data_IF_342260813685
#
_entry.id   IF_342260813685
#
_cell.length_a   1.000
_cell.length_b   1.000
_cell.length_c   1.000
_cell.angle_alpha   90.00
_cell.angle_beta   90.00
_cell.angle_gamma   90.00
#
_symmetry.space_group_name_H-M   'P 1'
#
loop_
_entity.id
_entity.type
_entity.pdbx_description
1 polymer ?
#
# COMPACT_ATOMS: atom_id res chain seq x y z
N UNK A 1 14.46 -26.79 9.63
CA UNK A 1 14.28 -25.15 9.14
C UNK A 1 14.50 -23.68 9.96
N UNK A 2 16.40 -23.65 9.65
CA UNK A 2 16.66 -22.44 10.65
C UNK A 2 16.17 -21.21 9.91
N UNK A 3 14.89 -20.60 10.14
CA UNK A 3 14.85 -19.06 9.76
C UNK A 3 16.33 -18.52 9.96
N UNK A 4 17.16 -18.19 9.03
CA UNK A 4 17.88 -16.69 9.34
C UNK A 4 17.08 -15.58 8.84
N UNK A 5 17.32 -14.62 9.96
CA UNK A 5 16.77 -13.61 9.84
C UNK A 5 17.82 -12.70 9.21
N UNK A 6 17.62 -12.54 8.27
CA UNK A 6 18.39 -11.17 7.41
C UNK A 6 18.13 -9.82 7.59
N UNK A 7 19.32 -9.21 8.03
CA UNK A 7 19.04 -7.92 8.15
C UNK A 7 18.80 -6.98 6.98
N UNK A 8 18.05 -6.18 7.05
CA UNK A 8 17.91 -5.33 5.60
C UNK A 8 19.09 -4.91 5.50
N UNK A 9 19.04 -4.32 3.97
CA UNK A 9 20.05 -3.51 3.22
C UNK A 9 19.89 -2.14 3.97
N UNK A 10 21.27 -1.39 4.39
CA UNK A 10 21.91 -0.69 4.80
C UNK A 10 20.95 0.71 4.33
N UNK A 11 20.17 1.31 5.06
CA UNK A 11 19.68 2.28 4.34
C UNK A 11 20.08 3.71 4.31
N UNK A 12 20.04 4.50 3.58
CA UNK A 12 20.79 5.84 3.98
C UNK A 12 19.60 6.90 4.19
N UNK A 13 19.81 7.93 5.66
CA UNK A 13 18.85 8.23 6.53
C UNK A 13 17.93 9.16 5.76
N UNK A 14 17.69 9.28 4.00
CA UNK A 14 16.37 10.08 3.33
C UNK A 14 15.47 8.55 2.80
N UNK A 15 16.88 7.63 2.66
CA UNK A 15 15.48 6.21 2.14
C UNK A 15 14.76 5.34 3.51
N UNK A 16 15.30 5.70 4.51
CA UNK A 16 14.60 5.53 5.89
C UNK A 16 13.13 6.27 6.07
N UNK A 17 13.20 7.76 5.79
CA UNK A 17 12.39 8.69 6.11
C UNK A 17 11.29 8.51 5.07
N UNK A 18 11.74 7.86 4.03
CA UNK A 18 10.76 8.21 2.54
C UNK A 18 9.79 6.87 3.08
N UNK A 19 10.84 5.58 3.92
CA UNK A 19 10.16 4.01 3.92
C UNK A 19 8.83 4.45 5.38
N UNK A 20 9.70 5.24 6.12
CA UNK A 20 8.62 5.82 7.57
C UNK A 20 7.47 6.73 6.75
N UNK A 21 7.35 7.49 5.85
CA UNK A 21 6.67 8.25 5.39
C UNK A 21 5.76 7.51 4.41
N UNK A 22 5.87 6.62 3.77
CA UNK A 22 5.06 5.50 3.07
C UNK A 22 3.97 4.64 4.03
N UNK A 23 4.73 3.97 4.80
CA UNK A 23 4.18 3.18 6.25
C UNK A 23 3.01 3.86 6.86
N UNK A 24 3.73 4.95 7.09
CA UNK A 24 2.91 5.96 7.87
C UNK A 24 1.36 6.60 7.16
N UNK A 25 1.77 6.61 5.35
CA UNK A 25 0.69 6.83 4.51
C UNK A 25 -0.39 5.52 4.43
N UNK A 26 0.00 4.49 4.48
CA UNK A 26 -0.68 3.26 4.91
C UNK A 26 -1.09 2.99 6.30
N UNK A 27 -0.13 2.80 6.90
CA UNK A 27 -1.32 3.14 8.50
C UNK A 27 -2.68 3.82 8.66
N UNK A 28 -2.20 5.10 8.08
CA UNK A 28 -4.11 5.79 7.92
C UNK A 28 -4.82 5.86 7.09
N UNK A 29 -4.37 5.19 6.22
CA UNK A 29 -5.31 4.05 5.17
C UNK A 29 -6.19 2.78 6.12
N UNK A 30 -5.29 2.06 6.39
CA UNK A 30 -5.63 0.78 6.54
C UNK A 30 -6.40 1.37 8.06
N UNK A 31 -5.94 2.07 8.89
CA UNK A 31 -6.94 2.46 10.10
C UNK A 31 -8.56 2.68 9.72
N UNK A 32 -8.25 3.98 8.52
CA UNK A 32 -9.65 5.03 8.64
C UNK A 32 -10.55 3.32 7.87
N UNK A 33 -9.78 2.38 6.92
CA UNK A 33 -10.39 1.70 6.04
C UNK A 33 -10.75 0.27 7.14
N UNK A 34 -10.43 0.24 8.22
CA UNK A 34 -11.18 -0.91 9.28
C UNK A 34 -11.77 -0.04 10.19
N UNK A 35 -11.82 1.11 10.43
CA UNK A 35 -12.57 2.27 10.83
C UNK A 35 -14.41 2.12 10.01
N UNK A 36 -14.22 2.35 9.22
CA UNK A 36 -15.21 2.08 7.74
C UNK A 36 -15.30 0.59 6.93
N UNK A 37 -15.21 -0.52 8.27
CA UNK A 37 -15.51 -1.72 7.37
C UNK A 37 -16.43 -2.29 6.83
N UNK A 38 -17.27 -2.16 7.54
CA UNK A 38 -19.15 -2.49 7.35
C UNK A 38 -19.61 -1.20 5.55
N UNK A 39 -19.02 -0.76 5.47
CA UNK A 39 -18.93 0.35 4.00
C UNK A 39 -17.95 0.39 3.40
N UNK A 40 -17.10 0.03 3.60
CA UNK A 40 -15.69 -0.49 2.79
C UNK A 40 -15.86 -1.09 1.45
N UNK A 41 -16.27 -2.15 1.74
CA UNK A 41 -17.55 -2.77 0.73
C UNK A 41 -17.90 -2.07 -0.23
N UNK A 42 -18.96 -1.87 0.05
CA UNK A 42 -19.70 -0.94 -0.64
C UNK A 42 -19.24 0.26 -1.61
N UNK A 43 -18.41 0.97 -0.98
CA UNK A 43 -17.29 1.83 -1.56
C UNK A 43 -16.86 1.74 -2.14
N UNK A 44 -16.36 0.03 -2.31
CA UNK A 44 -14.89 -0.15 -3.14
C UNK A 44 -15.91 -1.03 -4.84
N UNK A 45 -17.20 -1.84 -4.23
CA UNK A 45 -18.27 -1.88 -5.41
C UNK A 45 -18.40 -0.95 -6.21
N UNK A 46 -18.57 0.63 -5.84
CA UNK A 46 -18.92 1.86 -6.69
C UNK A 46 -17.40 1.94 -7.50
N UNK A 47 -16.44 1.53 -6.92
CA UNK A 47 -15.28 2.26 -7.80
C UNK A 47 -14.47 1.11 -8.74
N UNK A 48 -14.33 -0.28 -8.41
CA UNK A 48 -14.19 -1.21 -8.94
C UNK A 48 -14.76 -2.27 -9.95
N UNK A 49 -16.01 -1.87 -10.13
CA UNK A 49 -17.65 -2.30 -10.81
C UNK A 49 -17.57 -3.65 -10.71
N UNK A 50 -17.31 -4.30 -9.31
CA UNK A 50 -17.61 -5.56 -9.15
C UNK A 50 -18.90 -5.36 -8.78
N UNK A 51 -19.85 -6.36 -9.83
CA UNK A 51 -20.98 -7.25 -9.33
C UNK A 51 -21.65 -8.32 -8.40
N UNK A 52 -20.83 -8.77 -8.03
CA UNK A 52 -20.94 -9.79 -6.74
C UNK A 52 -20.48 -9.47 -5.69
N UNK A 53 -21.40 -9.32 -4.72
CA UNK A 53 -21.21 -8.69 -3.25
C UNK A 53 -20.75 -10.10 -2.85
N UNK A 54 -20.15 -11.13 -2.75
CA UNK A 54 -18.99 -11.94 -2.33
C UNK A 54 -17.68 -11.64 -2.48
N UNK A 55 -17.67 -11.26 -3.93
CA UNK A 55 -16.29 -10.79 -4.14
C UNK A 55 -16.32 -9.48 -4.21
N UNK A 56 -16.41 -8.55 -3.75
CA UNK A 56 -16.89 -7.16 -3.11
C UNK A 56 -16.25 -7.44 -1.63
N UNK A 57 -16.52 -8.34 -0.66
CA UNK A 57 -16.30 -8.13 0.81
C UNK A 57 -15.27 -9.02 0.41
N UNK A 58 -14.82 -10.07 -0.19
CA UNK A 58 -13.32 -10.53 -0.08
C UNK A 58 -12.05 -9.64 -0.94
N UNK A 59 -12.55 -9.29 -1.76
CA UNK A 59 -11.58 -8.00 -2.28
C UNK A 59 -11.06 -6.67 -1.53
N UNK A 60 -12.27 -6.41 -0.82
CA UNK A 60 -12.28 -5.73 0.34
C UNK A 60 -10.86 -5.90 1.51
N UNK A 61 -11.19 -7.24 2.24
CA UNK A 61 -10.44 -7.75 3.00
C UNK A 61 -8.94 -7.60 2.00
N UNK A 62 -9.06 -8.49 1.28
CA UNK A 62 -7.59 -9.04 0.03
C UNK A 62 -7.05 -7.27 0.41
N UNK A 63 -7.76 -6.60 -0.07
CA UNK A 63 -6.92 -5.02 0.01
C UNK A 63 -6.06 -4.15 0.88
N UNK A 64 -6.89 -4.71 2.36
CA UNK A 64 -5.93 -4.32 3.59
C UNK A 64 -5.14 -5.00 3.90
N UNK A 65 -5.43 -6.61 3.59
CA UNK A 65 -4.31 -7.21 3.83
C UNK A 65 -2.94 -7.39 3.09
N UNK A 66 -3.08 -6.67 1.79
CA UNK A 66 -2.05 -6.23 1.17
C UNK A 66 -1.36 -5.29 1.28
N UNK A 67 -2.27 -4.55 1.96
CA UNK A 67 -1.68 -3.22 2.56
C UNK A 67 -0.67 -3.15 3.88
N UNK A 68 -1.22 -3.94 5.33
CA UNK A 68 -0.85 -4.55 6.37
C UNK A 68 0.84 -5.22 5.78
N UNK A 69 0.40 -6.45 4.72
CA UNK A 69 1.32 -7.00 4.79
C UNK A 69 2.92 -6.16 4.06
N UNK A 70 3.01 -5.04 3.57
CA UNK A 70 3.40 -4.01 3.14
C UNK A 70 4.40 -3.48 4.26
N UNK A 71 3.67 -3.58 5.14
CA UNK A 71 4.44 -2.68 6.29
C UNK A 71 5.63 -2.95 6.81
N UNK A 72 5.74 -4.38 7.41
CA UNK A 72 7.29 -4.70 7.68
C UNK A 72 8.11 -4.81 6.43
N UNK A 73 8.28 -4.65 5.53
CA UNK A 73 9.29 -4.15 4.55
C UNK A 73 9.20 -2.66 4.52
N UNK A 74 8.45 -1.69 4.80
CA UNK A 74 8.19 -0.07 4.71
C UNK A 74 9.03 0.11 6.21
N UNK A 75 8.85 -0.63 7.32
CA UNK A 75 9.28 -0.08 8.65
C UNK A 75 10.64 -0.76 8.93
N UNK A 76 11.26 -1.99 7.81
CA UNK A 76 12.31 -2.69 8.37
C UNK A 76 12.59 -3.37 9.12
N UNK A 77 11.16 -4.15 9.61
CA UNK A 77 11.16 -5.41 10.07
C UNK A 77 12.09 -6.25 10.03
N UNK A 78 12.14 -7.24 11.10
CA UNK A 78 13.14 -8.31 10.75
C UNK A 78 12.62 -9.75 10.53
N UNK A 79 12.62 -10.13 8.84
CA UNK A 79 11.57 -10.56 8.25
C UNK A 79 12.87 -11.81 7.38
N UNK A 80 12.49 -12.63 6.72
CA UNK A 80 13.22 -13.59 5.92
C UNK A 80 13.10 -12.65 4.73
N UNK A 81 14.49 -13.51 3.98
CA UNK A 81 14.56 -12.70 2.61
C UNK A 81 13.53 -12.70 1.76
N UNK A 82 12.97 -13.93 1.41
CA UNK A 82 11.34 -14.00 0.66
C UNK A 82 10.09 -13.42 1.14
N UNK A 83 10.08 -13.57 2.72
CA UNK A 83 8.88 -12.59 3.14
C UNK A 83 9.19 -10.98 2.82
N UNK A 84 10.32 -10.56 2.45
CA UNK A 84 10.81 -9.16 2.42
C UNK A 84 10.33 -8.83 0.85
N UNK A 85 10.68 -9.32 -0.22
CA UNK A 85 10.54 -9.43 -1.23
C UNK A 85 8.88 -9.60 -1.30
N UNK A 86 8.33 -10.33 -0.68
CA UNK A 86 6.48 -10.47 -0.99
C UNK A 86 6.18 -9.15 -0.69
N UNK A 87 6.30 -8.58 0.66
CA UNK A 87 5.86 -7.66 1.19
C UNK A 87 6.54 -6.41 0.66
N UNK A 88 7.67 -6.30 0.21
CA UNK A 88 7.94 -4.91 -0.65
C UNK A 88 7.35 -4.86 -2.37
N UNK A 89 6.68 -6.23 -3.00
CA UNK A 89 5.76 -6.16 -4.20
C UNK A 89 4.42 -6.17 -3.12
N UNK A 90 3.90 -6.39 -2.67
CA UNK A 90 2.47 -5.89 -1.67
C UNK A 90 2.24 -4.62 -1.79
N UNK A 91 3.35 -3.74 -1.20
CA UNK A 91 3.20 -2.49 -1.02
C UNK A 91 3.32 -1.68 -2.30
N UNK A 92 4.32 -2.55 -3.44
CA UNK A 92 4.19 -1.95 -4.66
C UNK A 92 2.75 -1.68 -5.69
N UNK A 93 2.32 -3.02 -5.49
CA UNK A 93 1.10 -3.57 -5.96
C UNK A 93 -0.15 -2.61 -5.26
N UNK A 94 -0.54 -2.74 -4.24
CA UNK A 94 -1.27 -1.79 -3.15
C UNK A 94 -0.81 -0.39 -3.56
N UNK A 95 0.28 0.61 -3.56
CA UNK A 95 0.23 1.56 -4.30
C UNK A 95 -0.20 1.65 -5.99
N UNK A 96 -0.21 0.48 -6.48
CA UNK A 96 -0.44 0.86 -8.01
C UNK A 96 -1.95 0.63 -8.21
N UNK A 97 -2.63 -0.63 -7.45
CA UNK A 97 -4.10 -0.87 -7.05
C UNK A 97 -4.88 0.84 -6.70
N UNK A 98 -4.65 1.33 -6.01
CA UNK A 98 -4.89 3.20 -5.69
C UNK A 98 -4.88 4.14 -6.20
N UNK A 99 -3.58 4.01 -7.23
CA UNK A 99 -3.05 4.62 -8.42
C UNK A 99 -4.37 4.43 -10.02
N UNK A 100 -4.56 3.12 -9.80
CA UNK A 100 -5.23 2.94 -11.06
C UNK A 100 -6.84 3.14 -10.52
N UNK A 101 -7.26 2.77 -9.20
CA UNK A 101 -8.47 2.69 -9.11
C UNK A 101 -8.67 4.84 -9.10
N UNK A 102 -8.14 5.02 -8.77
CA UNK A 102 -8.28 7.03 -8.69
C UNK A 102 -8.25 7.46 -9.72
N UNK A 103 -7.52 7.03 -10.83
CA UNK A 103 -7.44 7.30 -12.21
C UNK A 103 -8.58 6.88 -13.17
N UNK A 104 -9.23 5.77 -12.94
CA UNK A 104 -10.06 5.28 -13.29
C UNK A 104 -11.75 5.77 -13.10
N UNK A 105 -11.44 6.37 -11.49
CA UNK A 105 -12.70 6.88 -11.17
C UNK A 105 -12.47 8.20 -10.50
N UNK A 106 -11.92 8.82 -11.37
CA UNK A 106 -11.99 10.47 -11.03
C UNK A 106 -12.80 11.58 -10.88
N UNK A 107 -14.30 10.50 -11.36
CA UNK A 107 -15.79 11.38 -11.53
C UNK A 107 -16.19 10.77 -9.77
N UNK A 108 -15.97 9.51 -9.02
CA UNK A 108 -16.55 9.16 -8.11
C UNK A 108 -16.20 9.84 -6.89
N UNK A 109 -17.81 9.98 -5.99
CA UNK A 109 -17.87 10.89 -4.86
C UNK A 109 -16.91 10.28 -3.91
N UNK A 110 -16.44 9.17 -4.07
CA UNK A 110 -15.56 8.56 -3.18
C UNK A 110 -14.65 7.62 -3.91
N UNK A 111 -12.95 8.07 -3.70
CA UNK A 111 -12.08 7.25 -3.42
C UNK A 111 -11.93 5.99 -3.13
N UNK A 112 -12.59 5.94 -2.12
CA UNK A 112 -12.27 4.78 -1.45
C UNK A 112 -10.77 4.48 -0.63
N UNK A 113 -10.16 5.38 -0.34
CA UNK A 113 -8.74 5.33 -0.29
C UNK A 113 -8.90 5.27 1.45
N UNK A 114 -9.80 5.96 2.59
CA UNK A 114 -10.06 6.13 3.55
C UNK A 114 -11.69 5.55 4.13
N UNK A 115 -11.89 4.64 3.01
CA UNK A 115 -13.43 4.39 2.79
C UNK A 115 -14.50 5.41 3.21
N UNK A 116 -15.43 5.26 4.12
CA UNK A 116 -16.24 6.33 4.56
C UNK A 116 -15.89 7.17 5.77
N UNK A 117 -15.14 6.69 5.93
CA UNK A 117 -14.55 7.54 7.51
C UNK A 117 -13.38 8.90 6.83
N UNK A 118 -13.59 9.37 5.74
CA UNK A 118 -13.29 10.09 5.68
C UNK A 118 -13.43 10.17 4.12
N UNK A 119 -14.84 11.07 3.69
CA UNK A 119 -15.24 11.12 2.13
C UNK A 119 -14.14 11.81 1.18
N UNK A 120 -12.96 10.99 0.93
CA UNK A 120 -12.39 11.49 -0.05
C UNK A 120 -13.33 11.86 -1.67
N UNK A 121 -13.19 12.15 -2.15
CA UNK A 121 -13.88 12.90 -3.86
C UNK A 121 -12.90 12.01 -5.28
N UNK A 122 -13.49 11.58 -5.81
CA UNK A 122 -12.31 10.91 -6.85
C UNK A 122 -11.69 12.34 -7.48
N UNK A 123 -10.61 11.82 -8.14
CA UNK A 123 -9.90 13.16 -8.82
C UNK A 123 -8.63 13.29 -8.34
N UNK A 124 -7.87 14.64 -8.49
CA UNK A 124 -6.64 15.39 -8.51
C UNK A 124 -5.84 14.92 -6.59
N UNK A 125 -7.01 15.08 -5.84
CA UNK A 125 -6.60 14.72 -3.79
C UNK A 125 -6.23 13.32 -4.46
N UNK A 126 -7.11 12.35 -4.64
CA UNK A 126 -6.70 11.10 -4.35
C UNK A 126 -5.98 10.85 -4.83
N UNK A 127 -5.95 11.55 -6.31
CA UNK A 127 -4.59 10.72 -7.59
C UNK A 127 -3.32 11.20 -6.83
N UNK A 128 -3.01 12.11 -6.11
CA UNK A 128 -1.81 12.32 -5.82
C UNK A 128 -1.28 12.33 -4.52
N UNK A 129 -2.49 11.76 -3.74
CA UNK A 129 -1.92 11.08 -2.66
C UNK A 129 -1.35 9.55 -3.06
N UNK A 130 -2.07 8.57 -3.92
CA UNK A 130 -1.42 7.33 -4.64
C UNK A 130 -0.68 7.36 -5.20
N UNK A 131 0.03 8.66 -6.26
CA UNK A 131 0.84 9.12 -7.02
C UNK A 131 2.10 9.05 -5.86
N UNK A 132 2.12 10.28 -5.20
CA UNK A 132 3.19 10.26 -3.87
C UNK A 132 3.41 8.55 -2.60
N UNK A 133 2.27 7.75 -2.70
CA UNK A 133 2.72 6.51 -2.42
C UNK A 133 3.51 5.78 -3.00
N UNK A 134 3.02 5.11 -4.21
CA UNK A 134 3.49 4.76 -4.81
C UNK A 134 5.24 5.20 -5.61
N UNK A 135 5.45 6.65 -5.74
CA UNK A 135 6.13 7.03 -6.16
C UNK A 135 7.57 7.08 -4.97
N UNK A 136 7.26 6.83 -3.71
CA UNK A 136 7.62 6.73 -2.61
C UNK A 136 8.64 5.35 -2.39
N UNK A 137 7.46 4.57 -3.00
CA UNK A 137 7.41 3.06 -2.35
C UNK A 137 8.45 2.66 -3.46
N UNK A 138 8.41 3.09 -4.81
CA UNK A 138 9.63 2.74 -6.15
C UNK A 138 10.45 3.13 -5.96
N UNK A 139 10.86 4.32 -5.19
CA UNK A 139 11.94 5.07 -4.85
C UNK A 139 13.10 4.11 -3.82
N UNK A 140 12.14 3.78 -2.61
CA UNK A 140 12.60 2.94 -1.75
C UNK A 140 13.03 1.37 -1.97
N UNK A 141 12.60 1.32 -2.84
CA UNK A 141 12.45 -0.52 -3.78
C UNK A 141 13.55 -0.10 -4.50
N UNK A 142 13.84 0.82 -5.71
CA UNK A 142 15.18 1.29 -6.41
C UNK A 142 16.17 1.74 -5.51
N UNK A 143 16.31 2.04 -4.30
CA UNK A 143 17.40 2.30 -3.58
C UNK A 143 17.73 1.05 -2.67
N UNK A 144 17.16 0.39 -2.29
CA UNK A 144 17.25 -0.83 -1.84
C UNK A 144 18.28 -2.06 -2.86
N UNK A 145 17.32 -1.97 -4.14
CA UNK A 145 18.27 -2.55 -4.69
C UNK A 145 19.84 -2.17 -5.64
N UNK A 146 20.12 -1.03 -5.28
CA UNK A 146 21.04 -0.32 -5.65
C UNK A 146 21.88 -0.68 -4.92
N UNK A 147 21.79 -1.06 -3.79
CA UNK A 147 22.90 -1.71 -2.49
C UNK A 147 23.15 -2.71 -2.26
N UNK A 148 22.66 -3.81 -3.78
CA UNK A 148 22.36 -5.17 -3.67
C UNK A 148 24.02 -5.04 -4.27
N UNK A 149 24.36 -4.52 -5.37
CA UNK A 149 25.18 -4.11 -6.20
C UNK A 149 26.59 -3.61 -6.10
N UNK A 150 26.56 -3.13 -5.10
CA UNK A 150 27.53 -2.32 -4.24
C UNK A 150 28.22 -3.24 -3.25
N UNK A 151 27.90 -4.45 -3.26
CA UNK A 151 28.54 -5.25 -1.93
C UNK A 151 28.90 -6.58 -2.50
N UNK A 152 29.88 -6.57 -3.99
CA UNK A 152 30.17 -7.74 -4.73
C UNK A 152 31.34 -7.23 -5.36
#
# INVERSE_FOLDING_TARGET
MKVLASYGPVRTRRTILLSLVAAMMLIIMIVAQLYGYESFPNTLANVVVIDNSAVVYASAGVVVLMELFALPYLLGMYISKLLRWISASLAFISGFFWLFVTFTNAHAQNSGLFSDTVVVPGGILAALWATVLLFIIGWVIAADSNFRHAST
#
